data_IF_403132610559
#
_entry.id   IF_403132610559
#
_cell.length_a   1.000
_cell.length_b   1.000
_cell.length_c   1.000
_cell.angle_alpha   90.00
_cell.angle_beta   90.00
_cell.angle_gamma   90.00
#
_symmetry.space_group_name_H-M   'P 1'
#
loop_
_entity.id
_entity.type
_entity.pdbx_description
1 polymer ?
#
# COMPACT_ATOMS: atom_id res chain seq x y z
N UNK A 1 6.78 14.36 7.06
CA UNK A 1 5.70 13.84 6.34
C UNK A 1 4.94 13.15 7.52
N UNK A 2 4.14 12.91 7.33
CA UNK A 2 3.03 11.92 8.19
C UNK A 2 2.30 11.20 7.38
N UNK A 3 1.65 10.04 7.86
CA UNK A 3 0.79 9.07 7.53
C UNK A 3 -0.03 8.09 8.30
N UNK A 4 -1.08 7.61 7.60
CA UNK A 4 -2.04 6.64 7.78
C UNK A 4 -1.99 5.83 7.08
N UNK A 5 -2.06 4.58 7.50
CA UNK A 5 -3.14 3.81 6.53
C UNK A 5 -4.59 3.43 7.36
N UNK A 6 -5.49 4.53 6.11
CA UNK A 6 -6.57 4.34 6.40
C UNK A 6 -7.62 2.78 6.54
N UNK A 7 -7.14 2.11 5.88
CA UNK A 7 -8.17 0.62 5.41
C UNK A 7 -6.96 -0.04 4.74
N UNK A 8 -6.99 -1.39 5.15
CA UNK A 8 -5.94 -2.33 4.22
C UNK A 8 -6.67 -3.80 4.23
N UNK A 9 -7.23 -3.96 2.88
CA UNK A 9 -7.09 -5.55 2.72
C UNK A 9 -8.23 -5.73 1.34
N UNK A 10 -8.66 -7.04 1.07
CA UNK A 10 -9.11 -7.04 0.08
C UNK A 10 -10.43 -6.37 -0.37
N UNK A 11 -11.05 -5.51 0.64
CA UNK A 11 -12.46 -5.04 0.90
C UNK A 11 -12.12 -3.78 0.46
N UNK A 12 -10.95 -3.31 0.67
CA UNK A 12 -10.53 -1.80 0.08
C UNK A 12 -9.66 -1.38 1.02
N UNK A 13 -7.99 -0.57 -0.22
CA UNK A 13 -7.08 0.23 0.34
C UNK A 13 -7.25 1.48 -0.01
N UNK A 14 -6.66 2.47 1.26
CA UNK A 14 -6.31 3.57 1.26
C UNK A 14 -5.62 4.26 2.10
N UNK A 15 -4.18 4.62 1.93
CA UNK A 15 -3.06 5.45 2.64
C UNK A 15 -3.22 6.55 2.34
N UNK A 16 -3.02 7.72 3.61
CA UNK A 16 -3.23 8.88 3.81
C UNK A 16 -1.89 9.29 3.88
N UNK A 17 -0.92 10.25 3.22
CA UNK A 17 0.05 11.15 3.68
C UNK A 17 -0.06 12.08 3.34
N UNK A 18 0.51 13.02 4.03
CA UNK A 18 0.94 14.67 4.49
C UNK A 18 1.79 15.29 4.57
N UNK A 19 2.39 16.02 4.30
CA UNK A 19 3.46 17.52 4.22
C UNK A 19 2.54 18.29 4.90
N UNK A 20 3.61 19.43 5.24
CA UNK A 20 3.17 21.10 5.13
C UNK A 20 2.50 21.46 4.23
N UNK A 21 2.51 21.13 2.84
CA UNK A 21 2.54 21.79 1.73
C UNK A 21 1.15 20.82 1.08
N UNK A 22 1.35 19.80 0.83
CA UNK A 22 0.62 18.70 0.24
C UNK A 22 0.01 17.68 0.65
N UNK A 23 -0.70 17.12 0.56
CA UNK A 23 -2.08 15.85 1.07
C UNK A 23 -2.25 15.12 0.11
N UNK A 24 -1.92 13.63 -0.05
CA UNK A 24 -2.32 12.98 -0.89
C UNK A 24 -2.91 11.46 -0.55
N UNK A 25 -3.50 10.62 -1.34
CA UNK A 25 -3.82 9.73 -0.88
C UNK A 25 -3.07 8.52 -1.84
N UNK A 26 -2.68 7.22 -1.62
CA UNK A 26 -2.61 6.01 -2.40
C UNK A 26 -3.32 5.11 -2.53
N UNK A 27 -4.37 4.91 -3.50
CA UNK A 27 -5.53 4.15 -3.71
C UNK A 27 -7.36 5.18 -3.10
N UNK A 28 -7.53 4.50 -3.47
CA UNK A 28 -9.47 4.71 -3.01
C UNK A 28 -10.40 3.74 -3.20
N UNK A 29 -10.22 2.65 -2.21
CA UNK A 29 -10.98 1.30 -2.44
C UNK A 29 -12.44 1.51 -2.55
N UNK A 30 -12.78 2.46 -1.43
CA UNK A 30 -14.39 2.23 -0.70
C UNK A 30 -14.91 3.41 -1.59
N UNK A 31 -16.13 3.33 -0.83
CA UNK A 31 -17.18 4.56 -1.37
C UNK A 31 -16.94 5.85 -0.93
N UNK A 32 -17.00 7.07 -1.94
CA UNK A 32 -16.91 7.97 -0.97
C UNK A 32 -17.32 8.66 0.54
N UNK A 33 -18.44 8.03 0.95
CA UNK A 33 -19.08 8.26 1.74
C UNK A 33 -17.48 7.65 3.26
N UNK A 34 -17.37 6.07 2.72
CA UNK A 34 -16.23 5.60 3.60
C UNK A 34 -15.19 6.31 3.63
N UNK A 35 -14.52 6.78 2.68
CA UNK A 35 -13.52 7.44 2.09
C UNK A 35 -13.53 8.82 3.05
N UNK A 36 -14.69 9.73 3.42
CA UNK A 36 -15.01 10.40 3.87
C UNK A 36 -14.93 10.47 5.16
N UNK A 37 -15.21 9.31 5.86
CA UNK A 37 -15.35 8.92 7.71
C UNK A 37 -13.92 8.07 7.41
N UNK A 38 -13.40 7.53 6.53
CA UNK A 38 -12.15 7.14 7.05
C UNK A 38 -10.84 8.44 7.37
N UNK A 39 -10.78 9.72 6.95
CA UNK A 39 -10.09 10.69 6.68
C UNK A 39 -10.60 11.19 8.17
N UNK A 40 -11.87 11.48 8.10
CA UNK A 40 -12.15 12.41 9.56
C UNK A 40 -11.66 11.02 10.53
N UNK A 41 -11.26 10.08 10.39
CA UNK A 41 -11.28 9.46 11.77
C UNK A 41 -9.81 9.84 11.77
N UNK A 42 -8.95 10.60 11.26
CA UNK A 42 -7.63 10.86 11.57
C UNK A 42 -7.70 12.50 11.68
N UNK A 43 -8.56 12.96 12.37
CA UNK A 43 -8.95 14.10 11.99
C UNK A 43 -8.73 15.57 10.38
N UNK A 44 -8.84 14.74 10.19
CA UNK A 44 -8.83 14.99 8.31
C UNK A 44 -10.02 15.23 7.57
N UNK A 45 -10.21 15.88 6.52
CA UNK A 45 -10.70 16.29 5.74
C UNK A 45 -9.94 15.68 3.65
N UNK A 46 -11.54 15.46 3.31
CA UNK A 46 -11.16 14.57 1.85
C UNK A 46 -11.13 16.45 1.20
N UNK A 47 -11.29 16.99 1.67
CA UNK A 47 -11.43 18.48 0.70
C UNK A 47 -10.01 18.84 0.48
N UNK A 48 -8.92 18.50 1.93
CA UNK A 48 -7.85 19.18 1.84
C UNK A 48 -6.99 17.76 0.34
N UNK A 49 -7.35 16.96 0.01
CA UNK A 49 -6.27 15.99 -0.55
C UNK A 49 -5.88 16.92 -2.08
N UNK A 50 -5.01 16.29 -2.27
CA UNK A 50 -4.50 17.06 -3.54
C UNK A 50 -4.32 16.20 -4.81
N UNK A 51 -4.13 14.89 -4.50
CA UNK A 51 -4.31 13.73 -5.44
C UNK A 51 -4.31 12.79 -4.86
N UNK A 52 -4.43 11.64 -5.75
CA UNK A 52 -4.75 9.93 -5.53
C UNK A 52 -4.11 9.82 -6.55
N UNK A 53 -2.40 8.96 -5.85
CA UNK A 53 -1.94 7.77 -6.60
C UNK A 53 -2.83 6.64 -6.73
N UNK A 54 -2.56 6.05 -8.16
CA UNK A 54 -3.33 4.49 -8.10
C UNK A 54 -2.34 3.57 -8.29
N UNK A 55 -2.25 2.61 -7.40
CA UNK A 55 -1.27 1.70 -7.74
C UNK A 55 -1.71 0.85 -8.38
N UNK A 56 -2.78 0.31 -9.02
CA UNK A 56 -3.68 -0.93 -10.00
C UNK A 56 -4.92 -0.19 -10.31
N UNK A 57 -5.99 -1.06 -11.14
CA UNK A 57 -7.18 -1.31 -11.84
C UNK A 57 -8.07 -2.12 -10.76
N UNK A 58 -7.43 -2.93 -10.09
CA UNK A 58 -8.39 -4.09 -8.60
C UNK A 58 -9.44 -2.73 -8.27
N UNK A 59 -10.70 -3.69 -7.89
CA UNK A 59 -11.79 -3.01 -7.60
C UNK A 59 -11.46 -2.13 -5.88
N UNK A 60 -11.05 -2.97 -5.32
CA UNK A 60 -10.63 -2.63 -3.80
C UNK A 60 -9.43 -1.50 -3.81
N UNK A 61 -8.96 -0.84 -5.04
CA UNK A 61 -8.23 0.31 -5.11
C UNK A 61 -8.75 0.94 -5.51
N UNK A 62 -9.98 1.13 -6.74
CA UNK A 62 -10.14 2.00 -7.47
C UNK A 62 -11.35 2.25 -7.23
N UNK A 63 -12.35 1.45 -6.05
CA UNK A 63 -14.28 1.75 -6.19
C UNK A 63 -14.81 3.29 -6.34
N UNK A 64 -13.65 3.99 -5.23
CA UNK A 64 -14.00 5.39 -4.83
C UNK A 64 -13.37 6.46 -5.73
N UNK A 65 -12.47 6.11 -6.65
CA UNK A 65 -11.94 7.09 -7.48
C UNK A 65 -12.68 7.81 -8.20
N UNK A 66 -13.68 7.22 -8.91
CA UNK A 66 -14.26 8.30 -9.83
C UNK A 66 -15.17 9.52 -9.03
N UNK A 67 -15.82 8.77 -7.83
CA UNK A 67 -16.89 9.34 -7.50
C UNK A 67 -15.91 10.59 -6.33
N UNK A 68 -15.04 10.43 -5.49
CA UNK A 68 -14.39 10.93 -5.00
C UNK A 68 -13.58 12.31 -5.60
N UNK A 69 -13.07 11.77 -7.23
CA UNK A 69 -12.67 13.03 -7.92
C UNK A 69 -13.95 14.13 -8.29
N UNK A 70 -14.75 13.43 -8.79
CA UNK A 70 -15.64 14.35 -9.60
C UNK A 70 -16.12 14.81 -8.52
N UNK A 71 -16.50 14.32 -7.25
CA UNK A 71 -17.04 15.48 -5.98
C UNK A 71 -16.04 16.19 -5.46
N UNK A 72 -14.81 15.80 -5.47
CA UNK A 72 -14.39 16.95 -4.72
C UNK A 72 -13.09 17.87 -5.52
N UNK A 73 -12.90 17.23 -7.08
CA UNK A 73 -12.51 17.79 -7.60
C UNK A 73 -10.47 17.21 -7.69
N UNK A 74 -10.45 16.34 -7.10
CA UNK A 74 -9.38 15.72 -7.25
C UNK A 74 -8.29 15.46 -8.08
N UNK A 75 -7.13 15.56 -8.60
CA UNK A 75 -6.29 14.99 -9.43
C UNK A 75 -5.82 13.19 -8.98
N UNK A 76 -6.13 12.58 -10.48
CA UNK A 76 -5.81 11.30 -10.31
C UNK A 76 -4.67 10.84 -10.86
N UNK A 77 -3.63 10.07 -10.12
CA UNK A 77 -2.10 10.09 -10.56
C UNK A 77 -2.19 8.38 -11.38
N UNK A 78 -1.91 8.11 -12.40
CA UNK A 78 -1.67 6.51 -12.66
C UNK A 78 -1.29 6.38 -14.17
N UNK A 79 -0.28 5.27 -14.25
CA UNK A 79 0.15 4.96 -15.26
C UNK A 79 -0.37 4.83 -16.82
N UNK A 80 -0.34 4.45 -17.81
CA UNK A 80 -1.24 4.59 -19.02
C UNK A 80 -1.76 3.13 -18.88
N UNK A 81 -1.19 2.46 -18.84
CA UNK A 81 -2.67 0.88 -18.65
C UNK A 81 -3.51 0.81 -17.83
N UNK A 82 -2.97 1.37 -16.49
CA UNK A 82 -3.92 1.22 -15.34
C UNK A 82 -5.10 2.53 -16.01
N UNK A 83 -4.55 3.67 -16.37
CA UNK A 83 -5.55 4.46 -16.94
C UNK A 83 -6.72 3.46 -18.11
N UNK A 84 -6.05 2.63 -18.92
CA UNK A 84 -6.94 2.10 -19.96
C UNK A 84 -7.88 0.77 -19.03
N UNK A 85 -7.16 0.27 -18.08
CA UNK A 85 -7.77 -0.79 -17.48
C UNK A 85 -8.80 -0.48 -16.43
N UNK A 86 -8.56 0.61 -16.14
CA UNK A 86 -10.00 1.27 -15.15
C UNK A 86 -10.84 2.58 -16.02
N UNK A 87 -10.73 2.46 -17.11
CA UNK A 87 -11.46 2.98 -17.91
C UNK A 87 -13.29 2.38 -18.00
N UNK A 88 -14.15 3.45 -17.94
CA UNK A 88 -15.63 2.33 -18.19
C UNK A 88 -15.51 1.75 -16.62
N UNK A 89 -15.07 1.35 -15.78
CA UNK A 89 -14.63 1.39 -14.21
C UNK A 89 -15.76 2.36 -13.11
N UNK A 90 -14.39 3.24 -13.42
CA UNK A 90 -14.46 4.31 -12.42
C UNK A 90 -15.15 5.51 -12.92
N UNK A 91 -15.96 5.29 -14.17
CA UNK A 91 -17.11 6.56 -14.43
C UNK A 91 -16.39 7.73 -15.31
N UNK A 92 -16.78 8.65 -15.84
CA UNK A 92 -16.24 9.94 -16.29
C UNK A 92 -15.22 10.49 -15.72
N UNK A 93 -14.04 10.74 -15.80
CA UNK A 93 -13.05 11.91 -14.99
C UNK A 93 -13.03 13.03 -15.36
N UNK A 94 -13.02 13.87 -14.97
CA UNK A 94 -12.94 15.17 -16.20
C UNK A 94 -11.41 15.16 -16.37
N UNK A 95 -10.96 15.42 -18.16
CA UNK A 95 -9.42 15.33 -18.54
C UNK A 95 -8.53 16.51 -17.60
N UNK A 96 -8.80 17.54 -17.09
CA UNK A 96 -8.26 18.24 -15.67
C UNK A 96 -8.02 17.53 -14.98
N UNK A 97 -8.55 16.46 -14.73
CA UNK A 97 -8.30 15.86 -13.25
C UNK A 97 -7.42 14.22 -13.59
N UNK A 98 -7.21 13.78 -14.96
CA UNK A 98 -5.89 12.99 -15.25
C UNK A 98 -4.95 13.40 -16.06
N UNK A 99 -3.89 12.73 -14.60
CA UNK A 99 -2.42 12.88 -14.44
C UNK A 99 -1.66 11.35 -14.89
N UNK A 100 -0.97 12.03 -15.92
CA UNK A 100 -0.05 10.10 -16.33
C UNK A 100 1.05 10.43 -15.25
N UNK A 101 1.09 9.29 -14.58
CA UNK A 101 2.41 9.31 -13.73
C UNK A 101 2.92 7.95 -14.18
N UNK A 102 4.14 8.00 -14.89
CA UNK A 102 4.92 6.65 -15.45
C UNK A 102 5.68 5.87 -14.65
N UNK A 103 6.09 4.28 -14.29
CA UNK A 103 6.65 3.77 -13.68
C UNK A 103 8.08 4.15 -13.97
N UNK A 104 8.56 4.16 -12.43
CA UNK A 104 9.84 4.34 -12.27
C UNK A 104 10.64 5.56 -12.61
N UNK A 105 9.58 6.53 -12.71
CA UNK A 105 10.08 8.13 -12.48
C UNK A 105 9.58 8.54 -11.05
N UNK A 106 10.35 9.56 -10.77
CA UNK A 106 9.85 10.56 -9.14
C UNK A 106 9.30 11.93 -10.18
N UNK A 107 7.69 12.36 -9.28
CA UNK A 107 7.17 13.67 -9.43
C UNK A 107 7.82 14.02 -7.99
N UNK A 108 8.28 15.51 -7.78
CA UNK A 108 8.07 16.70 -7.17
C UNK A 108 6.94 17.59 -6.79
N UNK A 109 6.29 17.28 -5.39
CA UNK A 109 5.36 18.27 -5.13
C UNK A 109 5.89 19.25 -3.73
N UNK A 110 6.45 19.97 -4.14
CA UNK A 110 6.86 21.34 -3.50
C UNK A 110 8.37 20.08 -2.63
N UNK A 111 8.41 20.33 -1.63
CA UNK A 111 9.54 19.22 -0.83
C UNK A 111 9.14 17.69 -0.58
N UNK A 112 7.81 17.35 -1.37
CA UNK A 112 7.93 16.00 -1.39
C UNK A 112 8.10 15.49 -2.88
N UNK A 113 9.29 14.75 -2.46
CA UNK A 113 9.22 13.76 -4.10
C UNK A 113 8.39 12.05 -3.88
N UNK A 114 7.69 12.23 -4.79
CA UNK A 114 6.98 10.54 -5.00
C UNK A 114 7.55 9.68 -6.21
N UNK A 115 8.10 8.75 -5.72
CA UNK A 115 8.65 7.78 -6.95
C UNK A 115 7.73 6.84 -7.09
N UNK A 116 7.26 6.24 -7.93
CA UNK A 116 6.79 5.59 -8.66
C UNK A 116 7.75 3.89 -8.98
N UNK A 117 7.00 2.52 -8.73
CA UNK A 117 8.20 1.41 -8.97
C UNK A 117 7.37 -0.21 -9.20
N UNK A 118 7.18 -0.44 -10.41
CA UNK A 118 7.09 -1.66 -10.57
C UNK A 118 6.57 -3.09 -9.57
N UNK A 119 5.62 -3.25 -9.38
CA UNK A 119 5.25 -4.47 -8.58
C UNK A 119 5.19 -6.02 -9.95
N UNK A 120 5.19 -7.51 -9.31
CA UNK A 120 4.63 -8.52 -9.67
C UNK A 120 3.19 -9.03 -9.45
N UNK A 121 2.23 -8.55 -10.24
CA UNK A 121 0.88 -8.82 -9.59
C UNK A 121 0.02 -8.66 -10.56
N UNK A 122 -1.59 -9.63 -10.82
CA UNK A 122 -2.44 -10.04 -12.01
C UNK A 122 -3.30 -8.46 -11.65
N UNK A 123 -2.23 -7.34 -12.57
CA UNK A 123 -2.93 -6.17 -13.08
C UNK A 123 -2.19 -5.54 -14.71
N UNK A 124 -3.19 -4.86 -15.08
CA UNK A 124 -2.30 -4.26 -15.85
C UNK A 124 -1.08 -3.47 -16.61
N UNK A 125 -0.37 -3.10 -15.29
CA UNK A 125 0.49 -2.16 -15.10
C UNK A 125 1.26 -2.44 -13.99
N UNK A 126 0.98 -2.81 -12.63
CA UNK A 126 0.53 -2.71 -11.26
C UNK A 126 2.15 -2.06 -10.50
N UNK A 127 2.24 -0.63 -10.07
CA UNK A 127 2.94 0.06 -9.18
C UNK A 127 2.62 0.46 -7.97
N UNK A 128 3.97 0.51 -7.12
CA UNK A 128 3.87 1.11 -5.81
C UNK A 128 4.98 2.34 -5.69
N UNK A 129 4.44 2.68 -4.34
CA UNK A 129 5.03 4.10 -4.24
C UNK A 129 6.17 4.43 -3.06
N UNK A 130 6.78 5.24 -3.11
CA UNK A 130 8.07 5.31 -2.32
C UNK A 130 8.01 7.40 -2.33
N UNK A 131 8.00 7.75 -1.33
CA UNK A 131 7.72 8.88 -0.86
C UNK A 131 9.17 9.44 -0.18
N UNK A 132 9.46 10.81 -0.13
CA UNK A 132 10.94 11.13 0.03
C UNK A 132 10.68 12.61 0.65
N UNK A 133 11.34 12.81 1.83
CA UNK A 133 11.16 14.28 2.18
C UNK A 133 12.19 14.15 3.45
N UNK A 134 13.15 15.49 3.20
CA UNK A 134 13.70 16.02 4.51
C UNK A 134 14.73 14.66 4.71
N UNK A 135 15.44 13.91 3.59
CA UNK A 135 15.84 12.45 4.01
C UNK A 135 15.48 11.24 4.45
N UNK A 136 13.96 11.54 5.04
CA UNK A 136 12.65 10.34 5.36
C UNK A 136 12.46 9.89 4.19
N UNK A 137 11.80 8.42 4.60
CA UNK A 137 11.50 7.61 3.53
C UNK A 137 10.39 6.99 3.66
N UNK A 138 9.01 7.13 3.10
CA UNK A 138 7.84 5.81 3.54
C UNK A 138 7.82 5.03 2.40
N UNK A 139 7.91 3.89 2.25
CA UNK A 139 7.28 2.79 1.22
C UNK A 139 5.91 2.00 1.47
N UNK A 140 5.33 2.34 0.36
CA UNK A 140 4.19 1.91 0.14
C UNK A 140 4.19 0.87 -0.50
N UNK A 141 3.94 -0.56 -0.07
CA UNK A 141 4.16 -1.99 -1.17
C UNK A 141 2.95 -2.74 -0.69
N UNK A 142 2.03 -3.14 -1.75
CA UNK A 142 0.93 -3.78 -1.27
C UNK A 142 0.96 -5.08 -2.73
N UNK A 143 0.49 -5.65 -2.77
CA UNK A 143 -0.66 -6.60 -4.28
C UNK A 143 0.93 -7.04 -4.66
N UNK A 144 1.76 -7.68 -4.26
CA UNK A 144 2.72 -7.79 -5.08
C UNK A 144 3.53 -9.70 -4.69
N UNK A 145 3.14 -10.46 -5.59
CA UNK A 145 3.33 -12.18 -5.52
C UNK A 145 4.78 -12.10 -5.05
N UNK A 146 6.20 -11.63 -5.36
CA UNK A 146 7.09 -11.84 -4.42
C UNK A 146 8.22 -10.27 -4.74
N UNK A 147 8.73 -10.31 -3.91
CA UNK A 147 9.69 -8.89 -4.26
C UNK A 147 11.62 -9.16 -4.26
N UNK A 148 11.34 -8.57 -5.15
CA UNK A 148 12.48 -8.90 -6.41
C UNK A 148 14.04 -8.30 -5.74
N UNK A 149 15.30 -8.61 -6.48
CA UNK A 149 16.17 -7.35 -6.19
C UNK A 149 16.16 -5.73 -6.28
N UNK A 150 15.93 -5.99 -7.56
CA UNK A 150 15.69 -4.80 -7.87
C UNK A 150 14.33 -3.76 -7.07
N UNK A 151 13.52 -4.23 -6.44
CA UNK A 151 12.77 -4.34 -5.78
C UNK A 151 13.62 -3.49 -4.33
N UNK A 152 14.31 -4.73 -3.76
CA UNK A 152 15.08 -4.46 -2.57
C UNK A 152 15.50 -3.37 -2.78
N UNK A 153 16.36 -3.13 -3.74
CA UNK A 153 17.29 -2.39 -4.12
C UNK A 153 16.45 -1.01 -3.86
N UNK A 154 15.47 -0.52 -4.27
CA UNK A 154 14.57 0.87 -4.06
C UNK A 154 14.28 1.24 -2.66
N UNK A 155 13.66 -0.26 -2.40
CA UNK A 155 12.80 0.42 -0.43
C UNK A 155 14.18 -0.25 0.17
N UNK A 156 15.14 -0.39 0.36
CA UNK A 156 15.92 -0.52 1.77
C UNK A 156 16.52 0.40 1.84
N UNK A 157 16.61 0.66 3.46
CA UNK A 157 16.83 1.38 4.29
C UNK A 157 15.56 2.86 4.57
N UNK A 158 14.11 2.36 3.96
CA UNK A 158 13.41 3.50 4.51
C UNK A 158 13.36 3.25 5.93
N UNK A 159 12.65 4.37 6.53
CA UNK A 159 12.58 5.04 8.09
C UNK A 159 10.78 3.98 8.33
N UNK A 160 9.58 4.06 7.13
CA UNK A 160 8.76 3.30 7.65
C UNK A 160 8.09 2.83 6.06
N UNK A 161 7.49 1.70 6.59
CA UNK A 161 6.78 0.36 5.53
C UNK A 161 5.47 0.76 5.62
N UNK A 162 4.30 0.32 4.56
CA UNK A 162 3.13 -0.01 4.91
C UNK A 162 3.61 -1.22 3.86
N UNK A 163 4.17 -2.58 4.13
CA UNK A 163 3.98 -3.97 3.65
C UNK A 163 3.09 -4.74 3.53
N UNK A 164 3.51 -5.62 2.57
CA UNK A 164 1.81 -6.60 2.19
C UNK A 164 2.46 -7.84 3.25
N UNK A 165 1.42 -8.49 4.03
CA UNK A 165 1.85 -9.66 4.68
C UNK A 165 0.68 -10.18 4.49
N UNK A 166 0.23 -10.84 3.42
CA UNK A 166 -1.17 -11.42 3.02
C UNK A 166 -1.86 -12.48 3.71
N UNK A 167 -1.14 -13.61 3.83
CA UNK A 167 -1.59 -15.25 4.36
C UNK A 167 -0.67 -15.66 5.06
N UNK A 168 -0.83 -16.14 5.66
CA UNK A 168 -0.02 -17.82 6.18
C UNK A 168 -0.48 -18.67 5.72
N UNK A 169 0.83 -19.41 5.13
CA UNK A 169 0.48 -20.53 4.31
C UNK A 169 -0.29 -21.97 4.21
N UNK A 170 -0.22 -22.01 5.60
CA UNK A 170 -0.86 -23.34 6.12
C UNK A 170 -2.30 -23.40 5.87
N UNK A 171 -2.94 -21.68 6.83
CA UNK A 171 -4.18 -21.33 6.53
C UNK A 171 -4.91 -21.37 5.24
N UNK A 172 -3.50 -20.65 4.68
CA UNK A 172 -4.14 -20.57 2.49
C UNK A 172 -4.19 -22.11 2.06
N UNK A 173 -3.86 -22.95 2.43
CA UNK A 173 -4.00 -24.55 1.99
C UNK A 173 -4.64 -25.37 2.67
N UNK A 174 -5.00 -25.15 4.01
CA UNK A 174 -6.44 -25.99 4.17
C UNK A 174 -7.68 -25.48 4.13
N UNK A 175 -7.35 -23.73 3.85
CA UNK A 175 -8.60 -22.68 3.84
C UNK A 175 -9.69 -23.33 2.89
N UNK A 176 -10.78 -22.61 2.92
CA UNK A 176 -12.52 -22.85 1.89
C UNK A 176 -11.89 -22.55 0.49
N UNK A 177 -11.37 -21.74 -0.08
CA UNK A 177 -10.80 -21.40 -1.43
C UNK A 177 -10.52 -22.47 -1.87
N UNK A 178 -11.09 -22.62 -3.53
CA UNK A 178 -10.75 -23.45 -4.69
C UNK A 178 -9.04 -23.35 -4.75
N UNK A 179 -8.85 -24.50 -5.03
CA UNK A 179 -7.37 -24.65 -6.02
C UNK A 179 -6.90 -23.61 -6.49
N UNK A 180 -7.41 -23.61 -7.51
CA UNK A 180 -7.77 -22.34 -8.87
C UNK A 180 -7.24 -21.07 -8.02
N UNK A 181 -8.06 -20.66 -7.13
CA UNK A 181 -7.56 -19.25 -6.38
C UNK A 181 -6.30 -19.57 -5.56
N UNK A 182 -6.05 -20.69 -4.69
CA UNK A 182 -5.22 -21.08 -3.80
C UNK A 182 -3.70 -20.70 -4.57
N UNK A 183 -3.35 -21.27 -5.89
CA UNK A 183 -2.90 -21.25 -7.07
C UNK A 183 -2.45 -19.94 -7.70
N UNK A 184 -3.64 -19.13 -7.59
CA UNK A 184 -3.09 -17.45 -7.76
C UNK A 184 -2.32 -17.14 -6.74
N UNK A 185 -3.24 -17.07 -5.61
CA UNK A 185 -2.43 -16.20 -4.28
C UNK A 185 -1.04 -16.49 -4.85
N UNK A 186 -0.84 -17.83 -4.30
CA UNK A 186 0.45 -18.48 -4.09
C UNK A 186 1.53 -18.49 -4.99
N UNK A 187 1.04 -17.63 -6.43
CA UNK A 187 1.87 -17.50 -7.59
C UNK A 187 3.13 -16.30 -7.77
N UNK A 188 3.74 -16.14 -8.54
CA UNK A 188 4.46 -15.12 -8.64
C UNK A 188 3.89 -13.61 -8.94
N UNK A 189 2.41 -13.36 -9.50
CA UNK A 189 1.43 -12.49 -9.51
C UNK A 189 0.71 -12.89 -8.63
N UNK A 190 0.71 -13.54 -7.33
CA UNK A 190 -0.51 -13.08 -6.56
C UNK A 190 -0.28 -12.41 -5.47
N UNK A 191 0.10 -12.45 -4.39
CA UNK A 191 0.77 -12.17 -3.01
C UNK A 191 1.46 -12.49 -2.29
N UNK A 192 1.98 -11.80 -1.22
CA UNK A 192 3.50 -12.80 -0.52
C UNK A 192 2.89 -12.78 0.71
N UNK A 193 3.23 -14.37 1.15
CA UNK A 193 3.21 -14.62 2.65
C UNK A 193 3.70 -13.86 3.65
N UNK A 194 3.13 -14.11 5.25
CA UNK A 194 3.67 -13.50 5.95
C UNK A 194 5.65 -13.81 5.95
N UNK A 195 5.54 -15.13 5.79
CA UNK A 195 7.36 -15.61 5.72
C UNK A 195 8.04 -15.07 4.48
N UNK A 196 7.51 -15.17 3.53
CA UNK A 196 8.22 -14.16 1.97
C UNK A 196 8.49 -12.75 2.49
N UNK A 197 7.06 -11.97 2.99
CA UNK A 197 7.32 -10.96 3.23
C UNK A 197 8.07 -10.23 4.25
N UNK A 198 8.09 -11.26 5.49
CA UNK A 198 9.92 -11.00 6.58
C UNK A 198 10.83 -11.66 6.11
N UNK A 199 11.04 -12.28 5.51
CA UNK A 199 12.48 -12.58 4.08
C UNK A 199 12.76 -11.47 3.64
N UNK A 200 11.41 -10.90 2.83
CA UNK A 200 12.07 -9.29 2.14
C UNK A 200 12.49 -8.33 3.18
N UNK A 201 11.76 -8.05 4.25
CA UNK A 201 11.97 -7.38 5.05
C UNK A 201 13.16 -7.62 5.79
N UNK A 202 13.92 -8.19 5.79
CA UNK A 202 14.99 -8.72 6.78
C UNK A 202 16.13 -8.07 5.76
N UNK A 203 16.10 -8.09 4.45
CA UNK A 203 17.15 -7.84 3.65
C UNK A 203 16.97 -6.11 3.19
N UNK A 204 15.81 -5.53 3.97
CA UNK A 204 15.79 -4.22 3.25
C UNK A 204 15.73 -3.40 4.41
N UNK A 205 15.75 -3.78 5.46
CA UNK A 205 15.65 -2.97 7.14
C UNK A 205 17.04 -2.88 7.46
N UNK A 206 17.58 -1.70 7.89
CA UNK A 206 18.98 -1.04 8.08
C UNK A 206 18.71 -1.27 9.66
N UNK A 207 20.04 -1.21 10.79
CA UNK A 207 20.07 -0.88 11.93
C UNK A 207 19.78 0.35 12.44
N UNK A 208 18.45 0.92 11.98
CA UNK A 208 17.92 2.27 12.61
C UNK A 208 16.40 1.37 13.08
N UNK A 209 15.91 2.92 13.70
CA UNK A 209 14.78 3.07 14.44
C UNK A 209 13.51 2.74 12.58
N UNK A 210 13.01 1.76 12.40
CA UNK A 210 12.14 1.75 11.40
C UNK A 210 10.49 0.94 11.66
N UNK A 211 9.90 1.31 11.25
CA UNK A 211 8.39 1.23 11.48
C UNK A 211 7.29 0.57 10.35
N UNK A 212 7.42 -0.81 10.84
CA UNK A 212 6.54 -1.87 9.49
C UNK A 212 5.44 -1.96 9.82
N UNK A 213 4.28 -1.33 8.86
CA UNK A 213 2.74 -1.68 9.08
C UNK A 213 2.03 -2.82 8.01
N UNK A 214 2.35 -3.86 9.30
CA UNK A 214 1.57 -5.32 8.23
C UNK A 214 0.04 -4.61 7.74
N UNK A 215 0.17 -4.70 6.17
CA UNK A 215 -1.03 -4.81 5.38
C UNK A 215 -1.81 -5.93 4.46
N UNK A 216 -2.38 -5.71 3.87
CA UNK A 216 -3.35 -6.19 3.38
C UNK A 216 -3.39 -7.93 3.66
N UNK A 217 -3.92 -8.21 4.71
CA UNK A 217 -4.15 -9.14 5.45
C UNK A 217 -5.14 -9.69 5.05
N UNK A 218 -5.37 -10.72 4.69
CA UNK A 218 -6.41 -11.71 3.49
C UNK A 218 -7.27 -12.09 4.98
N UNK A 219 -8.49 -12.03 4.90
CA UNK A 219 -9.51 -12.23 5.89
C UNK A 219 -9.96 -13.51 5.91
N UNK A 220 -9.85 -14.47 5.71
CA UNK A 220 -9.90 -15.54 5.32
C UNK A 220 -8.94 -16.67 5.61
N UNK A 221 -7.67 -16.26 5.61
CA UNK A 221 -6.20 -16.71 5.99
C UNK A 221 -5.38 -16.11 5.90
N UNK A 222 -5.73 -14.84 7.02
CA UNK A 222 -4.56 -15.03 8.06
C UNK A 222 -5.24 -14.33 9.46
N UNK A 223 -4.40 -13.98 9.90
CA UNK A 223 -4.77 -13.42 11.28
C UNK A 223 -3.72 -12.59 11.63
N UNK A 224 -4.42 -11.03 12.81
CA UNK A 224 -3.38 -10.16 12.98
C UNK A 224 -2.02 -10.46 14.09
N UNK A 225 -2.08 -11.13 14.66
CA UNK A 225 -1.27 -11.81 15.98
C UNK A 225 -0.23 -13.32 14.91
N UNK A 226 -0.80 -13.39 13.99
CA UNK A 226 0.02 -15.15 13.53
C UNK A 226 0.40 -13.91 12.35
N UNK A 227 -0.07 -13.02 11.93
CA UNK A 227 1.27 -12.44 11.20
C UNK A 227 1.92 -12.27 11.50
N UNK A 228 1.84 -11.11 12.67
CA UNK A 228 3.01 -10.42 13.83
C UNK A 228 3.83 -10.99 14.28
N UNK A 229 3.65 -12.66 14.66
CA UNK A 229 3.84 -13.27 15.26
C UNK A 229 5.23 -14.20 14.34
N UNK A 230 4.83 -14.28 12.77
CA UNK A 230 5.50 -15.10 11.62
C UNK A 230 6.44 -14.56 11.55
N UNK A 231 6.54 -12.79 11.14
CA UNK A 231 7.21 -12.05 10.74
C UNK A 231 8.32 -11.53 11.74
N UNK A 232 7.40 -11.05 13.17
CA UNK A 232 8.81 -11.32 14.08
C UNK A 232 10.04 -12.31 14.17
N UNK A 233 9.13 -13.65 14.31
CA UNK A 233 9.99 -14.70 14.42
C UNK A 233 10.99 -14.63 12.96
N UNK A 234 10.62 -14.56 11.88
CA UNK A 234 11.55 -14.87 10.81
C UNK A 234 12.77 -13.83 10.83
N UNK A 235 12.36 -12.63 11.50
CA UNK A 235 12.94 -11.38 11.35
C UNK A 235 14.35 -11.56 12.47
N UNK A 236 14.08 -12.05 13.51
CA UNK A 236 14.85 -12.52 14.78
C UNK A 236 15.61 -13.47 14.45
N UNK A 237 15.34 -14.79 13.40
CA UNK A 237 16.19 -15.98 12.68
C UNK A 237 17.07 -14.99 11.85
N UNK A 238 17.17 -13.84 11.57
CA UNK A 238 17.39 -13.30 10.33
C UNK A 238 18.37 -11.89 11.15
N UNK A 239 18.46 -12.34 12.47
CA UNK A 239 19.63 -11.29 13.62
C UNK A 239 19.06 -9.83 14.03
N UNK A 240 17.35 -9.71 13.20
CA UNK A 240 16.62 -8.33 13.73
C UNK A 240 16.06 -8.65 14.63
N UNK A 241 16.16 -7.47 16.02
CA UNK A 241 15.24 -7.54 16.81
C UNK A 241 14.17 -6.57 16.87
N UNK A 242 12.77 -7.07 16.75
CA UNK A 242 11.85 -6.80 17.03
C UNK A 242 11.50 -5.96 18.13
N UNK A 243 11.38 -4.51 18.46
CA UNK A 243 10.42 -3.99 19.60
C UNK A 243 12.18 -3.71 19.41
N UNK A 244 12.70 -3.13 19.31
CA UNK A 244 14.45 -2.48 19.40
C UNK A 244 14.94 -1.43 18.50
N UNK A 245 14.97 -1.73 17.24
CA UNK A 245 15.20 -1.28 15.73
C UNK A 245 13.93 -1.28 14.74
N UNK A 246 13.05 -1.83 14.70
CA UNK A 246 12.21 -2.92 14.14
C UNK A 246 10.69 -2.65 15.23
N UNK A 247 9.83 -1.70 14.18
CA UNK A 247 8.35 -2.01 15.07
C UNK A 247 7.19 -2.43 14.13
N UNK A 248 6.87 -3.37 14.63
CA UNK A 248 5.60 -4.22 13.66
C UNK A 248 4.20 -3.56 14.42
N UNK A 249 3.40 -2.69 13.31
CA UNK A 249 2.43 -2.34 13.43
C UNK A 249 0.87 -3.07 12.75
N UNK A 250 0.12 -3.10 13.53
CA UNK A 250 -1.44 -3.92 12.55
C UNK A 250 -1.85 -2.94 11.70
N UNK A 251 -2.52 -3.40 10.72
CA UNK A 251 -3.07 -2.31 10.28
C UNK A 251 -4.67 -3.01 10.20
N UNK A 252 -5.90 -2.03 10.04
CA UNK A 252 -7.17 -2.69 9.73
C UNK A 252 -7.87 -2.85 8.38
N UNK A 253 -8.64 -3.58 8.25
CA UNK A 253 -9.50 -3.43 6.79
C UNK A 253 -10.34 -2.55 6.73
N UNK A 254 -11.24 -1.78 7.74
CA UNK A 254 -12.29 -0.72 7.80
C UNK A 254 -12.33 0.52 8.91
N UNK A 255 -10.53 0.20 9.91
CA UNK A 255 -10.38 1.27 10.85
C UNK A 255 -8.70 2.24 10.27
N UNK A 256 -8.70 3.37 10.34
CA UNK A 256 -7.56 4.14 10.34
C UNK A 256 -6.69 3.51 11.27
N UNK A 257 -4.91 3.55 10.99
CA UNK A 257 -4.46 4.05 12.03
C UNK A 257 -4.10 5.05 12.63
N UNK A 258 -3.41 5.55 13.53
CA UNK A 258 -3.03 6.95 14.07
C UNK A 258 -2.05 7.72 12.57
N UNK A 259 -1.81 8.87 12.94
CA UNK A 259 -1.28 10.02 11.89
C UNK A 259 -0.33 10.05 12.17
N UNK A 260 1.16 9.41 11.58
CA UNK A 260 2.65 9.57 12.49
C UNK A 260 3.21 10.11 11.99
N UNK A 261 4.38 10.80 12.54
CA UNK A 261 5.52 11.28 11.79
C UNK A 261 6.82 9.96 10.94
N UNK A 262 6.88 9.85 9.82
CA UNK A 262 7.65 9.01 9.46
C UNK A 262 9.46 9.48 9.58
#
# INVERSE_FOLDING_TARGET
MRFSVLASGSSGNAIYIENDEHTFLVDAGFSAKKMDSLVAGIDRSMKQVDGIFVTHEHSDHIKGIGVVARKYGIPIYANEKTWQAMDGLVGNIPLDQRFQFDMETVKSFGSLDVQSFGVSHDAADPMFYIFHENGRKLVVITDTGYVSDRMKGFIRGADSFVFESNHDVSMLQMGRYPWSVKRRILSDVGHVSNEDAAVAMSEVVEQKDTRIYLSHLSKDNNMKDLARMSVSQTLETCGIRTGEYVHLYDTDADQPTELVTV
#
